data_IF_192911224608
#
_entry.id   IF_192911224608
#
_cell.length_a   1.000
_cell.length_b   1.000
_cell.length_c   1.000
_cell.angle_alpha   90.00
_cell.angle_beta   90.00
_cell.angle_gamma   90.00
#
_symmetry.space_group_name_H-M   'P 1'
#
loop_
_entity.id
_entity.type
_entity.pdbx_description
1 polymer ?
#
# COMPACT_ATOMS: atom_id res chain seq x y z
N UNK A 1 8.39 -6.30 -31.12
CA UNK A 1 7.25 -6.64 -30.15
C UNK A 1 7.58 -6.75 -28.74
N UNK A 2 9.14 -6.59 -28.43
CA UNK A 2 9.50 -6.65 -27.02
C UNK A 2 9.97 -5.42 -26.02
N UNK A 3 10.46 -4.70 -27.52
CA UNK A 3 10.41 -3.00 -26.89
C UNK A 3 9.33 -2.47 -26.17
N UNK A 4 7.81 -2.16 -26.66
CA UNK A 4 7.05 -1.81 -25.90
C UNK A 4 6.23 -2.97 -25.03
N UNK A 5 6.52 -4.33 -24.61
CA UNK A 5 6.26 -4.52 -23.52
C UNK A 5 7.09 -4.40 -22.45
N UNK A 6 8.43 -4.37 -22.52
CA UNK A 6 9.67 -3.53 -21.57
C UNK A 6 8.60 -1.97 -20.74
N UNK A 7 8.51 -1.84 -22.05
CA UNK A 7 8.37 0.21 -21.54
C UNK A 7 6.80 0.05 -20.62
N UNK A 8 5.61 -0.83 -21.38
CA UNK A 8 4.44 -0.96 -20.73
C UNK A 8 4.32 -1.39 -19.29
N UNK A 9 5.54 -2.43 -18.94
CA UNK A 9 5.87 -2.83 -17.61
C UNK A 9 6.99 -2.26 -16.72
N UNK A 10 7.36 -1.04 -17.50
CA UNK A 10 8.13 -0.13 -16.99
C UNK A 10 7.00 1.09 -16.25
N UNK A 11 6.08 1.33 -16.83
CA UNK A 11 4.89 2.18 -16.73
C UNK A 11 4.35 1.47 -15.43
N UNK A 12 4.03 0.45 -15.71
CA UNK A 12 2.96 -0.53 -14.67
C UNK A 12 4.08 -0.57 -13.29
N UNK A 13 4.93 -1.16 -13.51
CA UNK A 13 6.01 -0.97 -12.32
C UNK A 13 5.56 0.87 -11.87
N UNK A 14 5.95 1.53 -12.42
CA UNK A 14 6.14 3.01 -12.08
C UNK A 14 4.50 3.75 -11.19
N UNK A 15 3.51 3.17 -11.48
CA UNK A 15 2.37 3.33 -11.22
C UNK A 15 2.25 2.52 -9.93
N UNK A 16 2.61 1.30 -9.70
CA UNK A 16 2.52 0.68 -8.50
C UNK A 16 3.17 0.71 -7.27
N UNK A 17 4.51 1.03 -7.73
CA UNK A 17 5.53 1.77 -6.62
C UNK A 17 4.83 3.39 -6.20
N UNK A 18 4.32 3.97 -7.07
CA UNK A 18 3.76 5.55 -6.81
C UNK A 18 2.60 5.27 -5.56
N UNK A 19 1.44 3.75 -6.22
CA UNK A 19 0.51 4.03 -5.24
C UNK A 19 0.68 3.42 -4.01
N UNK A 20 1.45 2.47 -4.03
CA UNK A 20 2.16 1.77 -3.04
C UNK A 20 2.66 2.76 -2.02
N UNK A 21 3.76 3.96 -2.20
CA UNK A 21 4.58 4.73 -1.33
C UNK A 21 3.69 5.66 -1.08
N UNK A 22 2.37 6.27 -1.90
CA UNK A 22 1.02 7.41 -1.33
C UNK A 22 0.17 6.26 -0.23
N UNK A 23 0.38 4.88 -0.43
CA UNK A 23 -0.83 4.29 0.09
C UNK A 23 0.11 3.52 1.49
N UNK A 24 1.24 3.47 1.81
CA UNK A 24 2.02 2.77 3.06
C UNK A 24 2.20 4.31 4.31
N UNK A 25 1.99 5.53 3.28
CA UNK A 25 1.70 6.71 4.02
C UNK A 25 1.11 7.27 4.54
N UNK A 26 -0.25 7.40 3.68
CA UNK A 26 -1.19 7.81 4.32
C UNK A 26 -1.91 6.65 5.10
N UNK A 27 -1.89 5.31 4.79
CA UNK A 27 -2.41 4.23 5.75
C UNK A 27 -1.66 4.33 7.06
N UNK A 28 -0.30 4.50 7.15
CA UNK A 28 0.73 4.12 7.77
C UNK A 28 0.33 5.87 8.91
N UNK A 29 0.41 6.93 8.63
CA UNK A 29 -0.28 7.67 9.40
C UNK A 29 -1.55 7.65 10.06
N UNK A 30 -2.26 7.84 9.44
CA UNK A 30 -3.75 6.96 9.59
C UNK A 30 -3.95 5.81 11.02
N UNK A 31 -2.77 5.14 10.80
CA UNK A 31 -3.09 4.40 11.95
C UNK A 31 -2.66 4.39 12.83
N UNK A 32 -1.05 5.39 12.80
CA UNK A 32 0.02 6.02 13.51
C UNK A 32 -0.92 7.20 14.53
N UNK A 33 -1.80 7.91 14.13
CA UNK A 33 -2.86 8.95 14.58
C UNK A 33 -4.12 8.50 15.38
N UNK A 34 -4.38 7.16 14.62
CA UNK A 34 -5.46 6.50 15.61
C UNK A 34 -5.36 5.21 17.31
N UNK A 35 -3.74 5.03 16.97
CA UNK A 35 -3.10 4.17 17.70
C UNK A 35 -3.08 5.17 18.83
N UNK A 36 -2.33 6.84 18.92
CA UNK A 36 -2.17 7.54 19.90
C UNK A 36 -2.32 8.70 20.25
N UNK A 37 -3.06 8.82 19.55
CA UNK A 37 -4.86 9.93 20.32
C UNK A 37 -5.84 9.08 20.88
N UNK A 38 -5.52 9.61 22.23
CA UNK A 38 -6.42 9.28 23.27
C UNK A 38 -8.12 8.87 22.49
N UNK A 39 -8.18 10.02 22.23
CA UNK A 39 -9.44 10.19 21.74
C UNK A 39 -10.67 9.09 20.39
N UNK A 40 -9.51 8.12 20.11
CA UNK A 40 -9.73 7.48 19.13
C UNK A 40 -9.32 6.49 19.58
N UNK A 41 -8.96 6.02 21.07
CA UNK A 41 -9.19 4.59 22.17
C UNK A 41 -10.62 4.01 21.90
N UNK A 42 -11.34 4.09 21.28
CA UNK A 42 -12.81 3.48 21.43
C UNK A 42 -12.66 2.18 20.73
N UNK A 43 -13.98 1.69 20.70
CA UNK A 43 -14.30 0.45 19.45
C UNK A 43 -14.03 0.70 17.86
N UNK A 44 -14.97 2.06 17.41
CA UNK A 44 -14.85 2.53 16.25
C UNK A 44 -13.39 2.37 15.96
N UNK A 45 -12.51 3.08 16.39
CA UNK A 45 -11.58 3.49 16.54
C UNK A 45 -10.27 1.91 16.41
N UNK A 46 -10.55 1.04 16.68
CA UNK A 46 -10.12 -0.36 16.96
C UNK A 46 -10.67 -1.04 15.86
N UNK A 47 -11.56 -0.78 15.22
CA UNK A 47 -12.27 -1.25 13.37
C UNK A 47 -11.32 -0.59 13.02
N UNK A 48 -11.30 0.53 13.30
CA UNK A 48 -10.44 1.45 11.71
C UNK A 48 -8.79 1.11 11.59
N UNK A 49 -8.15 0.83 12.84
CA UNK A 49 -7.14 0.34 12.98
C UNK A 49 -6.92 -0.82 11.90
N UNK A 50 -7.65 -1.95 12.65
CA UNK A 50 -7.63 -3.06 11.67
C UNK A 50 -7.75 -3.43 10.39
N UNK A 51 -9.29 -2.01 9.74
CA UNK A 51 -8.90 -1.55 8.03
C UNK A 51 -7.35 -1.03 7.79
N UNK A 52 -7.36 -0.03 8.49
CA UNK A 52 -5.79 0.65 7.89
C UNK A 52 -4.40 -0.48 8.61
N UNK A 53 -4.35 -1.50 8.97
CA UNK A 53 -3.40 -2.49 8.97
C UNK A 53 -3.86 -3.89 7.89
N UNK A 54 -4.98 -4.25 7.45
CA UNK A 54 -5.37 -5.21 6.05
C UNK A 54 -5.02 -4.11 4.63
N UNK A 55 -4.79 -2.93 4.66
CA UNK A 55 -4.74 -2.10 3.57
C UNK A 55 -3.21 -2.14 3.45
N UNK A 56 -2.22 -1.78 4.68
CA UNK A 56 -0.89 -1.90 4.42
C UNK A 56 -0.45 -3.44 3.98
N UNK A 57 -1.39 -4.24 4.77
CA UNK A 57 -0.62 -5.90 4.29
C UNK A 57 -0.98 -5.89 2.95
N UNK A 58 -2.13 -5.53 2.73
CA UNK A 58 -2.74 -5.58 1.09
C UNK A 58 -1.52 -4.71 0.06
N UNK A 59 -1.50 -3.86 0.20
CA UNK A 59 0.01 -2.87 -0.46
C UNK A 59 0.98 -3.59 -0.42
N UNK A 60 1.45 -4.19 0.65
CA UNK A 60 2.59 -4.86 0.25
C UNK A 60 2.74 -6.46 -0.79
N UNK A 61 2.03 -6.91 -0.18
CA UNK A 61 1.41 -8.06 -1.29
C UNK A 61 1.59 -7.83 -2.80
N UNK A 62 0.50 -6.55 -3.30
CA UNK A 62 0.23 -5.77 -4.56
C UNK A 62 1.84 -5.77 -4.51
N UNK A 63 2.88 -5.41 -4.00
CA UNK A 63 3.95 -4.77 -4.15
C UNK A 63 4.99 -6.01 -4.49
N UNK A 64 4.60 -7.34 -3.66
CA UNK A 64 5.83 -8.29 -3.76
C UNK A 64 5.53 -9.00 -5.40
N UNK A 65 3.90 -8.89 -4.84
CA UNK A 65 3.82 -9.57 -6.34
C UNK A 65 4.19 -9.31 -7.40
N UNK A 66 3.58 -7.70 -8.09
CA UNK A 66 4.26 -7.07 -8.86
C UNK A 66 5.70 -6.87 -9.46
N UNK A 67 6.12 -6.55 -7.99
CA UNK A 67 8.08 -7.10 -8.65
C UNK A 67 7.85 -8.37 -9.50
N UNK A 68 7.82 -9.34 -8.45
CA UNK A 68 7.92 -10.90 -9.29
C UNK A 68 7.86 -10.77 -10.35
N UNK A 69 6.03 -10.64 -10.88
CA UNK A 69 5.74 -10.40 -12.10
C UNK A 69 6.16 -9.73 -13.35
N UNK A 70 7.04 -8.58 -12.91
CA UNK A 70 7.65 -7.45 -13.78
C UNK A 70 9.40 -8.24 -13.77
N UNK A 71 9.94 -8.94 -12.51
CA UNK A 71 11.04 -8.60 -12.57
C UNK A 71 11.88 -10.09 -12.87
N UNK A 72 10.61 -10.88 -13.25
CA UNK A 72 10.84 -12.58 -13.84
C UNK A 72 10.17 -13.24 -14.92
#
# INVERSE_FOLDING_TARGET
MSENSEFEDGIAMGCIVAISVFGLISNGLSFYLTRTRSRFRNAFGILCSSFLICNLQAIIVLLTWCTIVLSL
#
